data_IF_122301084265
#
_entry.id   IF_122301084265
#
_cell.length_a   1.000
_cell.length_b   1.000
_cell.length_c   1.000
_cell.angle_alpha   90.00
_cell.angle_beta   90.00
_cell.angle_gamma   90.00
#
_symmetry.space_group_name_H-M   'P 1'
#
loop_
_entity.id
_entity.type
_entity.pdbx_description
1 polymer ?
#
# COMPACT_ATOMS: atom_id res chain seq x y z
N UNK A 1 -22.06 -77.56 23.41
CA UNK A 1 -22.36 -78.48 24.65
C UNK A 1 -24.19 -78.58 23.84
N UNK A 2 -24.24 -80.25 24.71
CA UNK A 2 -25.50 -80.45 24.26
C UNK A 2 -26.48 -79.52 24.98
N UNK A 3 -27.80 -79.05 24.62
CA UNK A 3 -28.55 -77.94 24.79
C UNK A 3 -29.72 -79.11 25.78
N UNK A 4 -29.69 -80.22 25.68
CA UNK A 4 -30.46 -80.49 26.25
C UNK A 4 -30.26 -82.07 26.67
N UNK A 5 -31.04 -82.71 27.69
CA UNK A 5 -30.48 -84.03 28.18
C UNK A 5 -30.94 -85.19 27.03
N UNK A 6 -29.99 -86.08 26.81
CA UNK A 6 -30.15 -86.99 25.51
C UNK A 6 -31.11 -88.34 25.80
N UNK A 7 -32.14 -88.62 27.40
CA UNK A 7 -32.43 -89.16 27.98
C UNK A 7 -34.11 -88.86 27.58
N UNK A 8 -34.73 -87.41 27.86
CA UNK A 8 -36.30 -86.89 27.50
C UNK A 8 -36.35 -86.10 26.36
N UNK A 9 -35.00 -86.08 25.81
CA UNK A 9 -34.90 -84.95 24.60
C UNK A 9 -35.33 -83.25 25.15
N UNK A 10 -35.42 -82.52 26.54
CA UNK A 10 -35.96 -81.48 26.90
C UNK A 10 -34.57 -80.85 27.14
N UNK A 11 -34.62 -79.57 27.29
CA UNK A 11 -33.95 -78.48 27.44
C UNK A 11 -33.54 -78.45 28.94
N UNK A 12 -31.79 -78.50 29.53
CA UNK A 12 -31.64 -78.27 30.67
C UNK A 12 -32.53 -77.05 31.95
N UNK A 13 -33.35 -77.35 32.83
CA UNK A 13 -33.84 -76.60 33.82
C UNK A 13 -33.47 -76.63 35.35
N UNK A 14 -32.63 -75.41 35.67
CA UNK A 14 -32.36 -75.23 37.04
C UNK A 14 -33.27 -75.70 37.92
N UNK A 15 -34.65 -75.59 37.76
CA UNK A 15 -35.50 -76.04 38.46
C UNK A 15 -35.52 -77.67 38.93
N UNK A 16 -35.08 -78.25 37.98
CA UNK A 16 -35.74 -79.87 37.70
C UNK A 16 -33.93 -80.99 38.20
N UNK A 17 -33.36 -80.10 38.19
CA UNK A 17 -31.72 -80.13 39.02
C UNK A 17 -31.14 -81.18 37.63
N UNK A 18 -29.65 -80.37 37.63
CA UNK A 18 -28.95 -81.16 36.31
C UNK A 18 -27.78 -81.92 37.26
N UNK A 19 -27.61 -82.87 36.73
CA UNK A 19 -26.35 -84.51 37.54
C UNK A 19 -25.22 -84.37 36.09
N UNK A 20 -24.17 -84.28 36.48
CA UNK A 20 -22.93 -84.52 35.66
C UNK A 20 -22.46 -86.09 36.18
N UNK A 21 -22.03 -86.71 35.43
CA UNK A 21 -20.92 -88.18 35.40
C UNK A 21 -20.22 -87.98 35.74
N UNK A 22 -18.84 -89.07 36.03
CA UNK A 22 -17.68 -88.69 35.78
C UNK A 22 -16.71 -88.70 34.30
N UNK A 23 -17.81 -89.22 33.12
CA UNK A 23 -17.35 -88.87 32.19
C UNK A 23 -17.57 -87.63 31.01
N UNK A 24 -18.53 -86.70 32.14
CA UNK A 24 -18.58 -85.33 31.99
C UNK A 24 -19.57 -84.98 30.97
N UNK A 25 -20.85 -85.77 30.70
CA UNK A 25 -21.92 -85.89 30.32
C UNK A 25 -23.45 -85.76 31.40
N UNK A 26 -23.93 -84.94 30.72
CA UNK A 26 -25.01 -84.29 31.29
C UNK A 26 -26.39 -84.49 31.28
N UNK A 27 -27.37 -84.81 32.52
CA UNK A 27 -28.76 -85.18 32.38
C UNK A 27 -29.66 -84.75 33.38
N UNK A 28 -30.73 -84.75 33.05
CA UNK A 28 -31.54 -84.19 34.62
C UNK A 28 -31.50 -85.15 35.68
N UNK A 29 -31.19 -85.29 36.92
CA UNK A 29 -31.33 -86.09 37.66
C UNK A 29 -32.15 -87.27 37.59
N UNK A 30 -34.05 -86.69 37.56
CA UNK A 30 -34.76 -87.87 37.17
C UNK A 30 -34.21 -88.94 36.57
N UNK A 31 -33.67 -88.45 35.17
CA UNK A 31 -33.65 -88.90 33.78
C UNK A 31 -32.74 -89.82 34.48
N UNK A 32 -31.31 -89.45 34.19
CA UNK A 32 -30.15 -90.61 35.07
C UNK A 32 -30.51 -91.63 35.68
N UNK A 33 -31.36 -91.12 37.03
CA UNK A 33 -31.92 -92.18 38.16
C UNK A 33 -32.78 -93.62 37.74
N UNK A 34 -33.39 -92.81 36.39
CA UNK A 34 -34.32 -94.38 36.10
C UNK A 34 -33.40 -94.86 35.28
N UNK A 35 -32.23 -94.48 34.58
CA UNK A 35 -31.39 -95.08 33.57
C UNK A 35 -30.49 -95.91 34.38
N UNK A 36 -29.97 -95.79 35.45
CA UNK A 36 -29.31 -96.31 36.30
C UNK A 36 -29.84 -97.28 37.31
N UNK A 37 -30.83 -97.29 37.61
CA UNK A 37 -32.17 -98.43 37.51
C UNK A 37 -31.82 -100.14 36.53
N UNK A 38 -31.74 -99.67 35.19
CA UNK A 38 -32.15 -100.50 34.66
C UNK A 38 -30.24 -100.74 33.95
N UNK A 39 -28.83 -99.76 33.62
CA UNK A 39 -27.85 -100.10 33.27
C UNK A 39 -27.09 -99.12 34.10
N UNK A 40 -25.75 -99.75 34.58
CA UNK A 40 -24.80 -98.97 35.38
C UNK A 40 -23.77 -98.20 34.47
N UNK A 41 -24.42 -97.81 33.32
CA UNK A 41 -23.46 -97.06 31.88
C UNK A 41 -24.20 -95.38 31.46
N UNK A 42 -23.25 -94.61 31.23
CA UNK A 42 -23.63 -93.22 30.54
C UNK A 42 -24.58 -93.83 29.59
N UNK A 43 -25.69 -93.27 29.43
CA UNK A 43 -26.44 -93.51 27.84
C UNK A 43 -25.50 -92.43 26.47
N UNK A 44 -24.97 -91.66 27.12
CA UNK A 44 -24.08 -90.82 25.44
C UNK A 44 -22.74 -91.81 25.06
N UNK A 45 -21.79 -92.19 26.30
CA UNK A 45 -20.62 -92.63 26.06
C UNK A 45 -20.70 -93.97 26.40
N UNK A 46 -21.15 -94.58 27.17
CA UNK A 46 -21.10 -96.45 27.74
C UNK A 46 -20.13 -96.59 28.76
N UNK A 47 -19.72 -94.99 28.98
CA UNK A 47 -18.57 -96.04 30.18
C UNK A 47 -19.40 -95.79 31.53
N UNK A 48 -18.84 -96.79 32.54
CA UNK A 48 -19.55 -97.23 33.42
C UNK A 48 -19.88 -95.90 34.60
N UNK A 49 -21.12 -95.88 35.06
CA UNK A 49 -21.74 -94.56 35.93
C UNK A 49 -22.56 -95.69 37.22
N UNK A 50 -21.95 -95.33 38.58
CA UNK A 50 -22.38 -95.62 39.53
C UNK A 50 -23.25 -94.32 40.03
N UNK A 51 -24.68 -94.43 41.05
CA UNK A 51 -25.23 -93.53 41.64
C UNK A 51 -24.35 -92.47 42.40
N UNK A 52 -23.29 -93.35 43.09
CA UNK A 52 -22.29 -92.06 43.81
C UNK A 52 -21.24 -91.72 43.85
N UNK A 53 -21.49 -91.58 41.82
CA UNK A 53 -20.50 -91.02 41.28
C UNK A 53 -20.87 -89.73 39.77
N UNK A 54 -22.37 -89.41 40.42
CA UNK A 54 -23.06 -88.29 40.08
C UNK A 54 -22.69 -87.21 40.73
N UNK A 55 -22.22 -86.08 39.72
CA UNK A 55 -22.39 -84.45 40.78
C UNK A 55 -23.05 -83.87 40.38
N UNK A 56 -24.05 -83.17 41.36
CA UNK A 56 -25.32 -82.21 41.04
C UNK A 56 -24.59 -81.23 40.72
N UNK A 57 -24.98 -80.71 39.51
CA UNK A 57 -24.66 -79.05 39.69
C UNK A 57 -25.83 -77.89 39.88
N UNK A 58 -25.16 -76.87 40.64
CA UNK A 58 -26.32 -75.85 41.15
C UNK A 58 -25.28 -74.98 40.25
N UNK A 59 -26.51 -73.99 39.57
CA UNK A 59 -26.33 -72.80 38.68
C UNK A 59 -26.61 -72.01 39.55
N UNK A 60 -25.84 -70.89 39.93
CA UNK A 60 -26.19 -69.47 41.24
C UNK A 60 -26.56 -68.88 40.30
N UNK A 61 -28.00 -68.27 39.89
CA UNK A 61 -28.81 -67.43 38.95
C UNK A 61 -28.49 -66.01 39.09
N UNK A 62 -27.29 -65.46 38.46
CA UNK A 62 -26.94 -64.08 38.29
C UNK A 62 -28.03 -63.50 37.77
N UNK A 63 -28.88 -63.33 38.63
CA UNK A 63 -30.56 -63.06 38.14
C UNK A 63 -30.45 -61.73 37.42
N UNK A 64 -31.32 -61.95 36.04
CA UNK A 64 -30.72 -60.87 35.38
C UNK A 64 -31.61 -59.55 35.75
N UNK A 65 -31.68 -59.13 36.89
CA UNK A 65 -31.89 -57.67 37.63
C UNK A 65 -30.63 -56.94 37.60
N UNK A 66 -29.53 -57.71 37.63
CA UNK A 66 -28.30 -56.90 37.65
C UNK A 66 -28.10 -56.22 36.40
N UNK A 67 -28.16 -57.06 35.61
CA UNK A 67 -27.98 -56.68 33.72
C UNK A 67 -28.61 -55.57 33.33
N UNK A 68 -30.11 -56.13 33.62
CA UNK A 68 -31.24 -55.16 33.05
C UNK A 68 -30.97 -53.63 33.80
N UNK A 69 -30.62 -53.58 35.36
CA UNK A 69 -30.10 -52.11 35.95
C UNK A 69 -29.37 -51.38 34.83
N UNK A 70 -28.19 -52.62 34.95
CA UNK A 70 -26.45 -51.52 34.27
C UNK A 70 -27.01 -50.86 32.94
N UNK A 71 -28.20 -52.10 32.30
CA UNK A 71 -28.80 -51.37 30.60
C UNK A 71 -29.41 -50.18 31.09
N UNK A 72 -30.40 -49.92 31.81
CA UNK A 72 -31.13 -49.07 32.30
C UNK A 72 -30.68 -47.46 32.48
N UNK A 73 -28.90 -47.60 33.18
CA UNK A 73 -27.86 -46.68 33.42
C UNK A 73 -27.14 -46.49 32.02
N UNK A 74 -27.03 -47.37 31.33
CA UNK A 74 -25.99 -46.81 30.25
C UNK A 74 -27.30 -46.32 29.24
N UNK A 75 -28.77 -46.94 29.16
CA UNK A 75 -29.53 -46.13 28.25
C UNK A 75 -29.35 -44.87 28.65
N UNK A 76 -29.73 -44.30 29.58
CA UNK A 76 -29.85 -42.87 30.62
C UNK A 76 -28.19 -41.77 30.17
N UNK A 77 -27.51 -42.14 30.14
CA UNK A 77 -25.74 -42.21 29.98
C UNK A 77 -26.02 -41.82 28.59
N UNK A 78 -26.46 -42.63 27.62
CA UNK A 78 -26.61 -42.48 26.32
C UNK A 78 -27.38 -41.31 25.87
N UNK A 79 -28.29 -41.04 26.31
CA UNK A 79 -29.58 -40.29 26.49
C UNK A 79 -29.05 -38.91 26.65
N UNK A 80 -28.29 -38.71 27.72
CA UNK A 80 -27.56 -37.79 28.58
C UNK A 80 -26.71 -37.10 27.44
N UNK A 81 -25.65 -38.00 27.18
CA UNK A 81 -24.98 -37.96 25.68
C UNK A 81 -25.44 -37.18 23.95
N UNK A 82 -26.51 -37.89 24.13
CA UNK A 82 -27.52 -37.53 22.99
C UNK A 82 -27.90 -35.77 22.76
N UNK A 83 -28.39 -35.78 24.40
CA UNK A 83 -29.19 -34.22 24.12
C UNK A 83 -27.31 -33.52 24.31
N UNK A 84 -26.02 -33.78 24.87
CA UNK A 84 -24.92 -32.87 24.96
C UNK A 84 -24.68 -32.81 23.42
N UNK A 85 -24.74 -33.46 22.79
CA UNK A 85 -24.22 -33.38 21.25
C UNK A 85 -25.31 -32.27 20.56
N UNK A 86 -26.56 -32.60 20.87
CA UNK A 86 -27.76 -31.42 19.91
C UNK A 86 -27.34 -30.08 20.77
N UNK A 87 -26.95 -30.10 21.60
CA UNK A 87 -26.84 -28.37 22.49
C UNK A 87 -25.11 -28.12 22.05
N UNK A 88 -24.23 -28.99 21.02
CA UNK A 88 -23.14 -28.57 20.30
C UNK A 88 -23.05 -28.17 19.46
N UNK A 89 -24.16 -28.90 18.78
CA UNK A 89 -24.53 -28.72 17.55
C UNK A 89 -25.32 -27.73 17.01
N UNK A 90 -26.18 -27.26 18.41
CA UNK A 90 -26.67 -25.78 18.15
C UNK A 90 -25.38 -24.82 18.64
N UNK A 91 -24.61 -24.84 19.11
CA UNK A 91 -24.04 -23.92 19.48
C UNK A 91 -22.82 -23.55 18.10
N UNK A 92 -22.44 -25.00 17.62
CA UNK A 92 -21.32 -24.81 16.25
C UNK A 92 -21.81 -24.08 15.25
N UNK A 93 -23.79 -24.23 15.34
CA UNK A 93 -24.44 -23.75 13.89
C UNK A 93 -24.50 -22.35 14.17
N UNK A 94 -24.86 -21.92 15.56
CA UNK A 94 -24.83 -19.95 15.65
C UNK A 94 -23.33 -19.79 15.25
N UNK A 95 -22.51 -20.03 16.15
CA UNK A 95 -21.02 -19.86 15.76
C UNK A 95 -20.64 -19.74 13.89
N UNK A 96 -21.02 -20.46 13.38
CA UNK A 96 -21.18 -20.90 11.90
C UNK A 96 -21.80 -19.00 11.28
N UNK A 97 -22.81 -19.21 11.99
CA UNK A 97 -23.42 -17.61 11.45
C UNK A 97 -22.69 -16.40 11.48
N UNK A 98 -22.42 -16.57 12.68
CA UNK A 98 -21.48 -15.26 13.20
C UNK A 98 -20.31 -15.04 12.17
N UNK A 99 -20.00 -16.39 12.73
CA UNK A 99 -18.71 -16.30 11.01
C UNK A 99 -18.82 -15.97 9.71
N UNK A 100 -19.85 -16.06 9.38
CA UNK A 100 -20.13 -16.00 8.20
C UNK A 100 -20.60 -14.15 7.88
N UNK A 101 -21.21 -14.09 9.07
CA UNK A 101 -21.68 -12.63 8.81
C UNK A 101 -20.25 -11.72 9.19
N UNK A 102 -19.21 -12.00 10.03
CA UNK A 102 -17.97 -11.54 9.90
C UNK A 102 -17.04 -11.48 8.67
N UNK A 103 -17.47 -12.30 7.85
CA UNK A 103 -16.65 -13.09 6.99
C UNK A 103 -17.43 -11.62 5.49
N UNK A 104 -18.31 -11.97 5.61
CA UNK A 104 -19.41 -10.43 4.16
C UNK A 104 -19.09 -9.51 5.09
N UNK A 105 -18.55 -8.89 6.81
CA UNK A 105 -17.97 -7.69 6.98
C UNK A 105 -17.05 -7.50 6.47
N UNK A 106 -16.11 -8.26 6.67
CA UNK A 106 -14.43 -8.27 6.39
C UNK A 106 -14.60 -7.94 4.47
N UNK A 107 -15.37 -8.65 4.18
CA UNK A 107 -15.52 -8.63 2.01
C UNK A 107 -15.52 -7.12 2.25
N UNK A 108 -17.00 -6.45 2.64
CA UNK A 108 -17.19 -5.21 3.03
C UNK A 108 -15.84 -4.17 2.83
N UNK A 109 -15.27 -3.76 3.83
CA UNK A 109 -14.63 -3.39 4.69
C UNK A 109 -13.22 -3.10 3.55
N UNK A 110 -12.84 -4.47 3.27
CA UNK A 110 -11.41 -4.64 1.43
C UNK A 110 -12.46 -3.81 0.33
N UNK A 111 -13.62 -3.94 0.07
CA UNK A 111 -14.14 -3.09 -1.12
C UNK A 111 -13.62 -1.32 -0.78
N UNK A 112 -14.02 -0.99 0.59
CA UNK A 112 -13.92 0.27 0.95
C UNK A 112 -12.34 0.79 0.92
N UNK A 113 -11.69 -0.43 1.11
CA UNK A 113 -9.93 -0.52 1.41
C UNK A 113 -9.49 -0.10 -0.06
N UNK A 114 -10.29 -0.30 -0.42
CA UNK A 114 -9.64 -0.70 -2.30
C UNK A 114 -10.19 0.57 -2.92
N UNK A 115 -11.23 1.20 -2.40
CA UNK A 115 -11.52 2.50 -3.44
C UNK A 115 -10.61 3.62 -2.90
N UNK A 116 -10.51 3.40 -1.51
CA UNK A 116 -9.57 4.49 -0.98
C UNK A 116 -8.16 4.84 -1.39
N UNK A 117 -7.59 3.32 -1.62
CA UNK A 117 -6.21 3.32 -2.22
C UNK A 117 -6.24 3.49 -3.99
N UNK A 118 -7.37 3.71 -4.29
CA UNK A 118 -7.52 3.86 -5.88
C UNK A 118 -7.64 5.39 -5.55
N UNK A 119 -8.16 6.64 -4.39
CA UNK A 119 -7.95 7.51 -4.41
C UNK A 119 -6.89 8.26 -3.72
N UNK A 120 -6.07 7.78 -3.05
CA UNK A 120 -5.18 7.91 -2.62
C UNK A 120 -4.03 8.01 -3.84
N UNK A 121 -4.18 6.85 -4.17
CA UNK A 121 -3.23 7.07 -5.67
C UNK A 121 -3.63 8.77 -6.96
N UNK A 122 -4.60 8.67 -6.80
CA UNK A 122 -5.52 9.80 -7.65
C UNK A 122 -4.77 10.89 -7.33
N UNK A 123 -5.22 11.27 -5.62
CA UNK A 123 -4.80 12.64 -5.28
C UNK A 123 -3.06 12.92 -5.35
N UNK A 124 -2.14 11.59 -5.10
CA UNK A 124 -0.58 11.57 -5.22
C UNK A 124 -0.21 12.11 -6.35
N UNK A 125 -0.92 11.69 -7.69
CA UNK A 125 -0.76 12.00 -8.91
C UNK A 125 -1.12 13.94 -9.33
N UNK A 126 -2.04 14.16 -8.65
CA UNK A 126 -2.45 15.03 -8.84
C UNK A 126 -1.47 16.46 -8.15
N UNK A 127 -0.86 16.09 -6.78
CA UNK A 127 0.37 16.22 -6.37
C UNK A 127 1.25 16.90 -6.83
N UNK A 128 1.58 15.51 -7.54
CA UNK A 128 2.75 15.19 -8.10
C UNK A 128 2.62 16.72 -9.57
N UNK A 129 1.66 16.68 -10.47
CA UNK A 129 1.32 17.40 -11.22
C UNK A 129 1.18 18.67 -10.97
N UNK A 130 1.20 19.07 -9.49
CA UNK A 130 1.13 20.46 -9.19
C UNK A 130 2.30 21.17 -8.45
N UNK A 131 3.03 20.21 -8.58
CA UNK A 131 4.99 20.22 -7.61
C UNK A 131 5.31 21.24 -9.43
N UNK A 132 5.36 21.16 -10.27
CA UNK A 132 6.07 21.86 -11.06
C UNK A 132 5.90 22.87 -11.72
N UNK A 133 3.86 22.82 -11.79
CA UNK A 133 3.48 24.47 -11.56
C UNK A 133 4.37 25.67 -10.46
N UNK A 134 4.07 24.75 -9.08
CA UNK A 134 5.13 25.29 -8.15
C UNK A 134 6.44 25.79 -8.33
N UNK A 135 7.06 25.20 -8.79
CA UNK A 135 8.45 25.60 -9.39
C UNK A 135 8.50 26.83 -10.74
N UNK A 136 7.94 26.65 -11.50
CA UNK A 136 7.79 27.50 -12.31
C UNK A 136 7.08 28.78 -11.80
N UNK A 137 6.02 28.82 -11.12
CA UNK A 137 5.80 29.89 -10.70
C UNK A 137 6.64 30.76 -9.31
N UNK A 138 7.91 29.83 -9.36
CA UNK A 138 8.95 30.68 -8.62
C UNK A 138 9.93 31.16 -9.05
N UNK A 139 10.46 30.64 -10.22
CA UNK A 139 11.35 31.52 -11.84
C UNK A 139 10.30 31.95 -11.89
N UNK A 140 9.18 32.64 -11.92
CA UNK A 140 8.41 33.89 -12.35
C UNK A 140 8.21 34.55 -11.49
N UNK A 141 8.23 34.58 -10.27
CA UNK A 141 8.79 35.52 -9.44
C UNK A 141 10.23 36.39 -9.01
N UNK A 142 10.87 35.45 -9.70
CA UNK A 142 12.62 35.63 -9.14
C UNK A 142 12.58 36.75 -10.27
N UNK A 143 12.07 36.66 -11.53
CA UNK A 143 12.13 37.09 -12.65
C UNK A 143 11.77 38.03 -12.87
N UNK A 144 10.87 38.62 -11.53
CA UNK A 144 9.92 39.60 -12.12
C UNK A 144 10.62 40.35 -10.72
N UNK A 145 11.04 40.04 -9.61
CA UNK A 145 11.79 41.20 -8.93
C UNK A 145 13.14 41.15 -9.87
N UNK A 146 13.92 40.40 -10.43
CA UNK A 146 15.16 41.14 -10.99
C UNK A 146 14.80 42.18 -12.55
N UNK A 147 13.51 42.16 -13.23
CA UNK A 147 13.15 43.30 -13.42
C UNK A 147 12.83 44.04 -13.15
N UNK A 148 12.05 44.01 -12.03
CA UNK A 148 11.64 45.29 -11.25
C UNK A 148 13.24 45.91 -10.49
N UNK A 149 14.13 45.31 -10.19
CA UNK A 149 15.14 45.65 -9.93
C UNK A 149 16.21 46.70 -11.18
N UNK A 150 15.94 46.00 -12.39
CA UNK A 150 16.07 46.60 -13.21
C UNK A 150 15.90 48.30 -14.21
N UNK A 151 14.53 47.74 -13.88
CA UNK A 151 13.70 48.74 -13.83
C UNK A 151 14.27 50.49 -13.31
N UNK A 152 13.94 50.01 -11.62
CA UNK A 152 14.94 51.24 -11.24
C UNK A 152 16.73 51.28 -11.65
N UNK A 153 16.94 51.05 -11.89
CA UNK A 153 18.48 50.95 -12.27
C UNK A 153 18.18 51.78 -12.95
N UNK A 154 17.51 51.31 -14.42
CA UNK A 154 17.10 52.37 -15.69
C UNK A 154 16.11 54.00 -15.03
N UNK A 155 15.40 54.09 -14.48
CA UNK A 155 15.06 55.24 -13.66
C UNK A 155 15.86 55.70 -12.99
N UNK A 156 16.59 55.51 -12.31
CA UNK A 156 17.90 56.09 -12.12
C UNK A 156 18.99 56.87 -13.00
N UNK A 157 19.42 55.90 -13.83
CA UNK A 157 20.46 56.66 -14.98
C UNK A 157 19.35 57.49 -15.98
N UNK A 158 18.19 57.51 -16.08
CA UNK A 158 17.43 58.31 -16.71
C UNK A 158 17.40 59.54 -15.95
N UNK A 159 17.10 59.75 -14.84
CA UNK A 159 17.22 61.13 -13.72
C UNK A 159 18.78 61.26 -13.99
N UNK A 160 19.83 60.42 -14.32
CA UNK A 160 21.02 61.49 -14.39
C UNK A 160 21.37 62.19 -15.50
N UNK A 161 20.80 61.32 -16.74
CA UNK A 161 20.88 62.03 -17.81
C UNK A 161 20.12 63.41 -17.85
N UNK A 162 18.80 62.92 -17.24
CA UNK A 162 18.08 64.13 -18.07
C UNK A 162 18.61 65.48 -17.14
N UNK A 163 18.92 65.46 -15.47
CA UNK A 163 20.31 66.06 -15.33
C UNK A 163 21.24 66.47 -16.13
N UNK A 164 21.82 66.16 -16.74
CA UNK A 164 23.26 66.58 -17.47
C UNK A 164 22.45 67.09 -19.07
N UNK A 165 21.38 66.80 -19.18
CA UNK A 165 20.23 67.35 -20.49
C UNK A 165 20.10 68.85 -20.23
N UNK A 166 19.81 69.30 -19.36
CA UNK A 166 19.14 70.48 -18.93
C UNK A 166 20.66 71.62 -18.37
N UNK A 167 21.20 71.17 -18.16
CA UNK A 167 23.00 71.72 -17.48
C UNK A 167 23.64 71.59 -19.20
N UNK A 168 23.22 70.49 -20.34
CA UNK A 168 24.10 71.02 -21.76
C UNK A 168 22.75 72.17 -22.36
N UNK A 169 21.28 72.29 -21.56
CA UNK A 169 20.63 73.23 -22.73
C UNK A 169 21.27 74.70 -22.01
N UNK A 170 21.65 74.32 -21.05
CA UNK A 170 21.89 76.03 -20.35
C UNK A 170 23.33 76.39 -20.85
N UNK A 171 24.00 75.79 -21.15
CA UNK A 171 25.23 75.82 -21.81
C UNK A 171 25.44 76.46 -23.39
N UNK A 172 24.17 75.64 -23.91
CA UNK A 172 24.01 76.16 -25.24
C UNK A 172 23.39 77.58 -25.11
N UNK A 173 22.13 77.82 -24.00
CA UNK A 173 21.63 79.01 -24.19
C UNK A 173 22.59 80.15 -24.00
N UNK A 174 23.64 79.92 -23.16
CA UNK A 174 24.74 81.13 -22.44
C UNK A 174 25.28 80.82 -23.74
N UNK A 175 26.20 80.22 -24.85
CA UNK A 175 26.57 80.46 -25.77
C UNK A 175 26.01 81.25 -26.99
N UNK A 176 24.63 80.98 -27.19
CA UNK A 176 23.87 81.60 -27.94
C UNK A 176 23.75 83.51 -28.02
N UNK A 177 24.23 83.93 -26.84
CA UNK A 177 24.60 85.34 -26.83
C UNK A 177 25.57 85.63 -27.31
N UNK A 178 26.60 85.05 -27.12
CA UNK A 178 28.17 85.25 -26.72
C UNK A 178 28.71 84.13 -28.14
N UNK A 179 28.86 84.56 -29.13
CA UNK A 179 29.46 83.43 -30.10
C UNK A 179 31.29 84.17 -30.39
N UNK A 180 31.04 85.66 -29.88
CA UNK A 180 32.58 86.65 -30.54
C UNK A 180 33.60 87.28 -29.21
N UNK A 181 32.71 86.33 -27.81
CA UNK A 181 33.68 86.81 -26.52
C UNK A 181 34.57 85.60 -26.19
N UNK A 182 35.46 85.86 -25.61
CA UNK A 182 36.72 84.95 -24.92
C UNK A 182 36.05 83.83 -24.27
N UNK A 183 34.82 84.20 -23.45
CA UNK A 183 34.00 82.85 -22.64
C UNK A 183 33.78 82.01 -23.65
N UNK A 184 32.60 82.60 -24.19
CA UNK A 184 32.12 81.66 -25.88
C UNK A 184 33.38 80.90 -26.20
N UNK A 185 34.56 81.16 -26.41
CA UNK A 185 35.27 80.26 -27.16
C UNK A 185 35.97 79.29 -26.15
N UNK A 186 35.70 79.30 -24.65
CA UNK A 186 36.15 78.55 -23.62
C UNK A 186 34.94 77.35 -23.83
N UNK A 187 33.67 78.06 -23.56
CA UNK A 187 32.98 77.26 -24.50
C UNK A 187 33.01 76.34 -24.90
N UNK A 188 32.76 76.55 -25.95
CA UNK A 188 33.34 75.66 -27.18
C UNK A 188 34.71 74.72 -27.04
N UNK A 189 35.68 74.77 -26.85
CA UNK A 189 36.42 73.97 -26.17
C UNK A 189 36.31 72.91 -25.31
N UNK A 190 35.58 73.56 -24.28
CA UNK A 190 34.97 71.93 -23.04
C UNK A 190 33.67 71.56 -24.16
N UNK A 191 32.79 71.79 -24.85
CA UNK A 191 31.93 71.85 -25.65
C UNK A 191 32.76 70.04 -26.89
N UNK A 192 33.85 70.43 -27.31
CA UNK A 192 34.43 69.65 -27.91
C UNK A 192 35.48 68.94 -27.21
N UNK A 193 36.03 69.21 -25.94
CA UNK A 193 36.21 68.41 -25.40
C UNK A 193 35.30 66.90 -24.68
N UNK A 194 34.48 67.45 -24.28
CA UNK A 194 33.17 66.94 -23.81
C UNK A 194 32.48 65.84 -24.54
N UNK A 195 32.65 65.94 -26.01
CA UNK A 195 32.26 65.41 -27.36
C UNK A 195 33.48 64.46 -27.86
N UNK A 196 34.44 65.14 -27.76
CA UNK A 196 35.89 63.87 -27.42
C UNK A 196 35.43 62.47 -26.54
N UNK A 197 35.82 63.16 -25.48
CA UNK A 197 35.04 62.02 -24.30
C UNK A 197 33.96 60.84 -24.49
N UNK A 198 32.93 61.68 -25.20
CA UNK A 198 31.72 60.67 -25.11
C UNK A 198 31.93 60.03 -26.63
N UNK A 199 32.46 60.71 -27.76
CA UNK A 199 33.05 59.84 -28.98
C UNK A 199 33.56 58.77 -28.51
N UNK A 200 34.47 58.87 -27.75
CA UNK A 200 35.35 57.55 -27.12
C UNK A 200 34.82 56.41 -26.08
N UNK A 201 33.95 57.04 -25.49
CA UNK A 201 33.40 56.15 -24.38
C UNK A 201 32.34 55.25 -25.21
N UNK A 202 31.32 55.84 -26.32
CA UNK A 202 30.90 55.43 -26.97
C UNK A 202 30.99 54.46 -27.78
N UNK A 203 32.57 54.37 -28.76
CA UNK A 203 33.13 53.73 -29.00
C UNK A 203 33.63 52.33 -28.42
N UNK A 204 34.65 53.02 -27.31
CA UNK A 204 34.46 51.55 -25.85
C UNK A 204 33.41 50.98 -25.33
N UNK A 205 32.15 51.08 -25.68
CA UNK A 205 31.05 50.61 -25.17
C UNK A 205 30.53 49.60 -26.39
N UNK A 206 30.58 50.37 -27.87
CA UNK A 206 30.13 49.18 -28.93
C UNK A 206 31.28 48.39 -28.96
N UNK A 207 32.36 48.29 -29.01
CA UNK A 207 33.50 47.00 -28.62
C UNK A 207 33.08 46.18 -27.73
N UNK A 208 32.85 46.27 -26.27
CA UNK A 208 32.42 45.36 -24.98
C UNK A 208 31.02 45.03 -25.56
N UNK A 209 29.96 45.90 -26.20
CA UNK A 209 28.77 45.16 -26.83
C UNK A 209 29.27 43.88 -27.71
N UNK A 210 30.16 44.36 -28.56
CA UNK A 210 30.66 43.36 -29.65
C UNK A 210 31.23 41.92 -29.16
N UNK A 211 31.76 42.19 -27.86
CA UNK A 211 32.70 41.34 -27.37
C UNK A 211 31.78 40.66 -26.63
N UNK A 212 30.85 41.03 -26.01
CA UNK A 212 29.73 39.65 -25.49
C UNK A 212 29.02 39.02 -25.88
N UNK A 213 28.72 39.93 -27.31
CA UNK A 213 27.96 39.05 -28.66
C UNK A 213 28.90 38.04 -28.96
N UNK A 214 29.95 38.18 -29.11
CA UNK A 214 30.85 37.07 -29.67
C UNK A 214 30.70 35.87 -28.54
N UNK A 215 30.95 36.55 -26.82
CA UNK A 215 31.18 35.23 -25.80
C UNK A 215 30.06 34.36 -26.04
N UNK A 216 28.34 35.39 -26.60
CA UNK A 216 26.93 34.67 -26.53
C UNK A 216 26.92 33.73 -27.46
N UNK A 217 27.32 34.09 -28.50
CA UNK A 217 27.08 32.82 -29.68
C UNK A 217 28.28 32.14 -29.66
N UNK A 218 29.19 31.94 -28.74
CA UNK A 218 30.58 30.79 -28.73
C UNK A 218 30.25 29.77 -27.07
N UNK A 219 28.80 31.10 -26.43
CA UNK A 219 28.42 29.68 -25.44
C UNK A 219 26.97 28.83 -26.09
N UNK A 220 26.69 29.19 -26.94
CA UNK A 220 25.66 28.54 -27.30
C UNK A 220 25.98 27.68 -28.47
N UNK A 221 27.17 27.94 -29.52
CA UNK A 221 27.55 27.12 -29.89
C UNK A 221 28.02 25.74 -28.65
N UNK A 222 28.90 25.72 -27.58
CA UNK A 222 29.46 24.75 -27.04
C UNK A 222 27.44 24.32 -26.59
N UNK A 223 26.64 24.60 -25.71
CA UNK A 223 25.22 24.27 -25.11
C UNK A 223 24.85 23.39 -26.51
N UNK A 224 25.17 23.84 -27.77
CA UNK A 224 24.51 22.78 -29.07
C UNK A 224 24.99 21.44 -29.26
N UNK A 225 26.91 21.99 -28.60
CA UNK A 225 27.69 20.76 -29.12
C UNK A 225 26.87 19.33 -27.42
N UNK A 226 26.76 19.78 -26.46
CA UNK A 226 26.57 19.78 -25.21
C UNK A 226 24.94 18.45 -25.47
N UNK A 227 24.07 19.51 -26.05
CA UNK A 227 22.85 18.77 -26.37
C UNK A 227 22.67 17.92 -27.19
N UNK A 228 23.97 17.85 -28.40
CA UNK A 228 24.35 16.65 -30.05
C UNK A 228 24.67 15.56 -28.91
N UNK A 229 25.73 15.81 -28.19
CA UNK A 229 26.40 14.65 -27.51
C UNK A 229 25.64 13.59 -26.56
N UNK A 230 24.61 15.02 -25.84
CA UNK A 230 23.72 13.97 -24.74
C UNK A 230 22.73 13.12 -25.65
N UNK A 231 22.41 13.73 -27.04
CA UNK A 231 21.26 13.21 -27.79
C UNK A 231 21.79 11.88 -28.05
N UNK A 232 23.33 11.95 -28.64
CA UNK A 232 23.68 10.87 -29.05
C UNK A 232 24.02 9.77 -28.10
N UNK A 233 24.28 9.76 -26.84
CA UNK A 233 24.38 8.83 -25.48
C UNK A 233 22.88 8.33 -25.05
N UNK A 234 21.74 9.11 -25.45
CA UNK A 234 20.35 8.60 -25.11
C UNK A 234 19.75 7.60 -26.36
N UNK A 235 20.32 7.69 -27.76
CA UNK A 235 20.16 6.68 -29.12
C UNK A 235 20.99 5.63 -28.88
N UNK A 236 21.93 5.53 -27.98
CA UNK A 236 23.13 4.06 -28.01
C UNK A 236 21.94 3.28 -27.07
N UNK A 237 21.40 3.56 -25.92
CA UNK A 237 20.91 2.47 -25.28
C UNK A 237 19.81 2.37 -26.29
N UNK A 238 18.94 3.10 -26.87
CA UNK A 238 17.62 3.05 -27.52
C UNK A 238 17.40 2.14 -28.60
N UNK A 239 18.91 1.90 -29.28
CA UNK A 239 19.38 1.43 -30.37
C UNK A 239 19.98 -0.21 -30.08
N UNK A 240 20.41 -0.12 -28.87
CA UNK A 240 20.95 -1.51 -28.12
C UNK A 240 19.50 -2.61 -28.03
N UNK A 241 18.46 -1.30 -27.32
CA UNK A 241 17.47 -1.81 -26.74
C UNK A 241 16.46 -2.71 -28.30
N UNK A 242 16.26 -1.66 -29.06
CA UNK A 242 15.45 -2.29 -30.52
C UNK A 242 16.57 -3.30 -31.15
N UNK A 243 17.61 -3.46 -30.92
CA UNK A 243 18.43 -4.47 -31.34
C UNK A 243 18.04 -5.89 -30.14
N UNK A 244 17.88 -5.47 -29.40
CA UNK A 244 17.48 -6.61 -28.34
C UNK A 244 15.97 -7.14 -29.02
N UNK A 245 15.17 -6.80 -29.04
CA UNK A 245 13.96 -6.96 -29.51
C UNK A 245 13.95 -7.44 -30.32
N UNK A 246 14.92 -7.16 -31.73
CA UNK A 246 14.63 -7.95 -32.84
C UNK A 246 15.03 -9.49 -32.75
N UNK A 247 16.27 -9.78 -32.01
CA UNK A 247 16.84 -10.59 -31.60
C UNK A 247 15.59 -11.70 -30.90
N UNK A 248 15.04 -11.09 -30.57
CA UNK A 248 13.30 -12.11 -30.06
C UNK A 248 12.53 -12.52 -30.37
N UNK A 249 12.28 -12.27 -31.67
CA UNK A 249 11.00 -12.32 -32.49
C UNK A 249 11.29 -13.38 -33.30
N UNK A 250 12.34 -14.32 -33.14
CA UNK A 250 12.79 -15.32 -34.08
C UNK A 250 12.64 -16.56 -33.39
N UNK A 251 11.80 -16.93 -32.17
CA UNK A 251 11.95 -17.95 -31.48
C UNK A 251 9.98 -17.92 -30.77
N UNK A 252 9.04 -18.21 -31.86
CA UNK A 252 8.03 -18.67 -31.22
C UNK A 252 6.49 -19.18 -32.89
N UNK A 253 6.94 -20.04 -33.19
CA UNK A 253 5.43 -20.60 -33.95
C UNK A 253 5.20 -21.23 -32.89
N UNK A 254 3.68 -21.83 -33.00
CA UNK A 254 2.52 -22.01 -32.99
C UNK A 254 1.25 -21.88 -32.69
N UNK A 255 0.27 -22.05 -33.22
CA UNK A 255 -1.72 -22.13 -33.26
C UNK A 255 -2.22 -21.49 -32.32
N UNK A 256 -3.42 -20.67 -33.31
CA UNK A 256 -4.90 -21.38 -33.47
C UNK A 256 -5.74 -20.67 -32.88
N UNK A 257 -6.36 -19.29 -34.07
CA UNK A 257 -7.73 -19.63 -33.85
C UNK A 257 -8.36 -17.85 -33.39
N UNK A 258 -8.35 -17.16 -34.47
CA UNK A 258 -9.14 -16.19 -34.22
C UNK A 258 -10.96 -16.05 -34.02
N UNK A 259 -11.75 -15.40 -33.90
CA UNK A 259 -12.17 -13.73 -34.42
C UNK A 259 -12.51 -12.99 -33.39
N UNK A 260 -13.25 -11.57 -33.36
CA UNK A 260 -13.51 -10.61 -34.47
C UNK A 260 -13.34 -9.28 -34.11
N UNK A 261 -12.84 -8.47 -35.03
CA UNK A 261 -13.27 -6.87 -35.31
C UNK A 261 -13.90 -6.19 -34.05
N UNK A 262 -13.10 -4.76 -34.46
CA UNK A 262 -13.19 -4.23 -35.35
C UNK A 262 -12.62 -2.39 -35.29
N UNK A 263 -12.21 -1.57 -36.31
CA UNK A 263 -12.54 0.23 -36.24
C UNK A 263 -11.42 0.82 -35.25
N UNK A 264 -10.47 1.84 -36.14
CA UNK A 264 -10.63 2.09 -37.25
C UNK A 264 -8.96 3.16 -37.18
N UNK A 265 -8.53 3.14 -38.55
CA UNK A 265 -7.05 4.01 -37.98
C UNK A 265 -7.78 5.46 -38.54
N UNK A 266 -7.16 6.40 -38.16
CA UNK A 266 -6.64 7.45 -38.84
C UNK A 266 -5.70 8.47 -38.07
N UNK A 267 -4.73 8.25 -39.58
CA UNK A 267 -3.61 9.28 -38.98
C UNK A 267 -3.94 10.49 -40.63
N UNK A 268 -4.08 11.59 -39.71
CA UNK A 268 -3.27 12.81 -40.45
C UNK A 268 -2.68 14.04 -40.37
N UNK A 269 -1.45 13.83 -40.83
CA UNK A 269 -0.51 14.79 -40.33
C UNK A 269 -0.65 15.91 -41.41
N UNK A 270 -0.43 16.71 -40.75
CA UNK A 270 -0.43 18.34 -41.59
C UNK A 270 0.44 19.24 -40.68
N UNK A 271 1.42 19.55 -41.56
CA UNK A 271 2.02 20.61 -40.67
C UNK A 271 1.93 21.78 -41.85
N UNK A 272 1.75 23.06 -41.17
CA UNK A 272 1.88 24.55 -41.36
C UNK A 272 2.13 25.19 -41.10
N UNK A 273 3.60 26.07 -41.04
CA UNK A 273 4.05 27.52 -40.98
C UNK A 273 2.63 29.07 -40.79
N UNK A 274 3.75 29.84 -39.41
CA UNK A 274 3.96 30.76 -40.01
C UNK A 274 2.97 32.04 -40.10
N UNK A 275 2.13 32.81 -39.32
CA UNK A 275 2.59 33.60 -39.32
C UNK A 275 1.89 34.71 -38.42
N UNK A 276 2.10 36.13 -37.32
CA UNK A 276 1.05 37.53 -38.17
C UNK A 276 0.83 37.83 -36.73
N UNK A 277 1.52 38.63 -35.73
CA UNK A 277 1.05 39.60 -34.69
C UNK A 277 -0.39 39.80 -34.38
N UNK A 278 -0.60 40.19 -33.55
CA UNK A 278 -1.00 41.88 -32.99
C UNK A 278 -1.68 41.86 -31.32
N UNK A 279 -1.07 42.93 -30.85
CA UNK A 279 -1.06 43.33 -29.36
C UNK A 279 -2.31 44.60 -29.97
N UNK A 280 -3.36 43.99 -28.64
CA UNK A 280 -4.50 44.73 -29.26
C UNK A 280 -4.14 46.27 -27.49
N UNK A 281 -3.60 46.99 -27.81
CA UNK A 281 -3.33 48.34 -26.94
C UNK A 281 -5.02 48.91 -27.59
N UNK A 282 -5.55 49.76 -26.08
CA UNK A 282 -5.95 50.58 -25.82
C UNK A 282 -6.59 50.97 -24.59
N UNK A 283 -6.94 52.16 -24.12
CA UNK A 283 -6.07 53.15 -22.80
C UNK A 283 -7.76 53.80 -21.99
N UNK A 284 -7.12 54.35 -20.75
CA UNK A 284 -7.10 55.61 -20.12
C UNK A 284 -7.68 55.08 -18.20
N UNK A 285 -6.41 56.04 -17.77
CA UNK A 285 -6.44 56.81 -16.72
C UNK A 285 -7.03 56.65 -15.59
N UNK A 286 -6.46 57.60 -14.69
CA UNK A 286 -5.96 58.92 -14.32
C UNK A 286 -4.82 59.48 -13.25
N UNK A 287 -4.34 60.42 -13.36
CA UNK A 287 -3.47 61.38 -12.62
C UNK A 287 -4.11 61.49 -11.33
N UNK A 288 -3.14 60.92 -10.23
CA UNK A 288 -2.92 62.12 -9.05
C UNK A 288 -1.31 61.61 -8.56
N UNK A 289 -1.17 63.08 -8.66
CA UNK A 289 0.75 63.32 -7.72
C UNK A 289 0.43 63.97 -5.98
N UNK A 290 1.18 63.84 -5.51
CA UNK A 290 2.09 64.21 -4.14
C UNK A 290 1.66 63.92 -3.22
N UNK A 291 2.83 63.94 -1.90
CA UNK A 291 3.59 63.79 -1.48
C UNK A 291 4.52 63.12 -0.52
N UNK A 292 5.84 62.61 -0.74
CA UNK A 292 6.81 62.42 0.77
C UNK A 292 6.98 63.23 1.79
N UNK A 293 6.11 62.63 3.03
CA UNK A 293 6.96 63.57 3.98
C UNK A 293 7.56 62.86 4.94
N UNK A 294 8.98 63.32 5.07
CA UNK A 294 9.94 62.43 5.86
C UNK A 294 9.82 63.22 7.40
N UNK A 295 9.70 62.84 8.02
CA UNK A 295 10.27 63.18 9.79
C UNK A 295 10.49 61.78 10.70
N UNK A 296 11.74 62.29 11.42
CA UNK A 296 12.63 61.43 12.24
C UNK A 296 11.54 62.57 13.59
N UNK A 297 11.32 61.20 14.96
CA UNK A 297 12.13 61.78 15.54
C UNK A 297 12.65 61.07 16.53
N UNK A 298 13.99 61.63 17.68
CA UNK A 298 14.60 60.86 18.56
C UNK A 298 14.07 60.46 19.92
N UNK A 299 14.22 59.07 20.47
CA UNK A 299 14.51 58.62 21.85
C UNK A 299 14.04 59.42 23.02
N UNK A 300 13.43 59.20 23.68
CA UNK A 300 13.42 58.44 25.14
C UNK A 300 12.99 57.38 25.62
N UNK A 301 13.78 56.63 26.38
CA UNK A 301 14.25 56.30 27.42
C UNK A 301 13.62 55.91 28.70
N UNK A 302 13.44 54.41 28.77
CA UNK A 302 13.02 53.90 30.07
C UNK A 302 14.55 52.49 30.26
N UNK A 303 15.14 52.48 31.54
CA UNK A 303 15.78 51.12 32.17
C UNK A 303 14.98 50.91 33.42
N UNK A 304 14.77 49.33 33.58
CA UNK A 304 15.15 48.48 34.58
C UNK A 304 15.51 47.49 33.81
N UNK A 305 16.76 46.54 33.49
CA UNK A 305 17.34 46.07 34.62
C UNK A 305 17.41 44.55 34.50
N UNK A 306 17.82 43.40 33.90
CA UNK A 306 19.03 42.47 34.19
C UNK A 306 18.19 41.41 34.66
N UNK A 307 18.80 40.18 34.04
CA UNK A 307 19.56 39.47 34.10
C UNK A 307 19.71 38.56 32.83
N UNK A 308 20.94 38.11 32.31
CA UNK A 308 21.54 36.93 31.45
C UNK A 308 20.73 35.82 31.84
N UNK A 309 21.10 35.33 30.17
CA UNK A 309 21.51 33.76 29.89
C UNK A 309 21.12 33.50 28.49
N UNK A 310 22.58 33.23 28.04
CA UNK A 310 22.82 32.83 26.25
C UNK A 310 22.42 31.76 26.20
N UNK A 311 21.18 31.84 24.74
CA UNK A 311 21.51 30.63 24.14
C UNK A 311 20.72 30.87 22.64
N UNK A 312 21.25 30.63 21.52
CA UNK A 312 20.65 30.57 20.34
C UNK A 312 19.31 29.36 20.29
N UNK A 313 18.36 29.49 19.74
CA UNK A 313 17.56 28.41 19.20
C UNK A 313 17.27 28.77 17.50
N UNK A 314 17.70 28.13 17.13
CA UNK A 314 17.44 28.30 15.53
C UNK A 314 16.04 26.83 15.69
N UNK A 315 15.31 26.78 14.95
CA UNK A 315 14.64 25.57 14.53
C UNK A 315 14.92 24.95 13.52
N UNK A 316 15.34 24.08 13.37
CA UNK A 316 15.43 22.89 12.65
C UNK A 316 14.87 21.86 13.12
N UNK A 317 13.70 21.23 12.37
CA UNK A 317 13.28 20.18 12.62
C UNK A 317 13.81 18.77 11.90
N UNK A 318 13.99 17.99 12.75
CA UNK A 318 15.23 16.46 12.53
C UNK A 318 14.09 15.72 11.46
N UNK A 319 14.93 15.36 10.33
CA UNK A 319 15.02 14.25 9.43
C UNK A 319 14.50 12.89 10.16
N UNK A 320 14.73 12.30 11.30
CA UNK A 320 14.28 11.12 12.59
C UNK A 320 12.98 10.90 12.27
N UNK A 321 12.23 11.53 12.16
CA UNK A 321 10.49 11.87 12.46
C UNK A 321 10.29 11.16 11.25
N UNK A 322 10.45 11.27 10.07
CA UNK A 322 9.85 10.35 8.93
C UNK A 322 10.42 9.08 8.83
N UNK A 323 11.45 8.05 9.40
CA UNK A 323 11.40 7.01 9.00
C UNK A 323 11.37 6.56 10.42
N UNK A 324 11.04 6.94 11.66
CA UNK A 324 10.63 6.17 12.57
C UNK A 324 8.75 5.72 12.13
N UNK A 325 8.18 6.59 11.32
CA UNK A 325 6.82 6.78 11.52
C UNK A 325 6.13 5.55 10.01
N UNK A 326 7.80 5.62 8.95
CA UNK A 326 7.09 4.35 7.75
C UNK A 326 7.20 3.15 8.64
N UNK A 327 8.86 3.42 9.22
CA UNK A 327 9.01 1.66 10.06
C UNK A 327 7.76 0.83 10.91
N UNK A 328 7.39 2.34 11.63
CA UNK A 328 6.18 1.45 12.27
C UNK A 328 4.91 0.69 11.37
N UNK A 329 4.91 1.69 10.64
CA UNK A 329 3.50 1.31 9.53
C UNK A 329 4.11 -0.24 8.84
N UNK A 330 4.96 -0.37 8.39
CA UNK A 330 5.82 -1.19 7.61
C UNK A 330 5.51 -2.43 8.63
N UNK A 331 6.06 -2.10 9.88
CA UNK A 331 6.18 -3.55 11.08
C UNK A 331 4.30 -4.02 11.25
N UNK A 332 3.81 -2.95 11.72
CA UNK A 332 2.27 -3.10 11.79
C UNK A 332 1.87 -4.03 10.70
N UNK A 333 1.74 -3.50 9.37
CA UNK A 333 1.33 -4.57 8.25
C UNK A 333 1.95 -5.60 8.54
N UNK A 334 3.43 -6.20 8.58
CA UNK A 334 3.66 -7.25 8.01
C UNK A 334 3.51 -8.60 9.46
N UNK A 335 2.99 -7.56 10.65
CA UNK A 335 2.46 -8.92 11.50
C UNK A 335 1.07 -8.69 11.50
N UNK A 336 0.01 -7.93 11.41
CA UNK A 336 -0.91 -8.17 10.76
C UNK A 336 -1.13 -9.53 9.85
N UNK A 337 -1.01 -9.29 8.95
CA UNK A 337 -1.17 -9.99 7.61
C UNK A 337 -0.63 -11.69 8.10
N UNK A 338 0.70 -11.65 8.98
CA UNK A 338 1.21 -13.25 9.73
C UNK A 338 0.28 -13.89 10.25
N UNK A 339 -0.42 -12.81 11.45
CA UNK A 339 -1.35 -12.90 12.32
C UNK A 339 -2.75 -13.81 11.45
N UNK A 340 -3.24 -13.17 10.30
CA UNK A 340 -4.34 -13.31 9.83
C UNK A 340 -4.11 -14.66 8.77
N UNK A 341 -2.98 -14.74 8.41
CA UNK A 341 -2.86 -15.65 7.78
C UNK A 341 -2.67 -17.24 8.60
N UNK A 342 -2.20 -17.03 9.60
CA UNK A 342 -1.47 -18.49 10.81
C UNK A 342 -3.35 -18.43 10.79
N UNK A 343 -4.22 -17.43 11.66
CA UNK A 343 -5.83 -17.86 11.84
C UNK A 343 -6.63 -18.32 10.66
N UNK A 344 -6.25 -17.94 9.36
CA UNK A 344 -7.02 -18.04 8.36
C UNK A 344 -6.54 -20.13 8.54
N UNK A 345 -5.05 -20.47 8.21
CA UNK A 345 -4.53 -21.67 8.10
C UNK A 345 -5.25 -22.37 9.64
N UNK A 346 -5.37 -22.36 10.63
CA UNK A 346 -6.13 -22.90 11.54
C UNK A 346 -6.68 -23.49 11.47
N UNK A 347 -7.80 -22.25 11.17
CA UNK A 347 -9.42 -22.66 10.68
C UNK A 347 -9.34 -23.63 9.97
N UNK A 348 -8.94 -23.41 8.73
CA UNK A 348 -8.82 -24.16 7.51
C UNK A 348 -8.21 -25.71 8.07
N UNK A 349 -7.57 -25.98 8.94
CA UNK A 349 -7.13 -26.98 9.15
C UNK A 349 -8.18 -27.93 10.45
N UNK A 350 -8.62 -27.22 11.21
CA UNK A 350 -9.66 -27.75 12.15
C UNK A 350 -11.27 -27.70 11.04
N UNK A 351 -11.18 -27.15 9.92
CA UNK A 351 -12.30 -27.22 9.56
C UNK A 351 -12.32 -28.33 8.65
N UNK A 352 -10.73 -29.14 7.99
CA UNK A 352 -10.48 -30.52 7.26
C UNK A 352 -10.42 -31.74 8.73
N UNK A 353 -9.72 -31.31 9.50
CA UNK A 353 -9.84 -32.47 10.48
C UNK A 353 -11.79 -32.74 11.19
N UNK A 354 -12.35 -31.68 11.26
CA UNK A 354 -14.24 -32.29 11.15
C UNK A 354 -14.49 -32.84 10.12
N UNK A 355 -14.11 -32.18 8.83
CA UNK A 355 -14.81 -32.85 7.69
C UNK A 355 -14.72 -34.28 7.51
N UNK A 356 -13.05 -34.79 7.70
CA UNK A 356 -12.85 -36.56 7.88
C UNK A 356 -13.51 -36.80 9.10
N UNK A 357 -13.45 -36.25 10.25
CA UNK A 357 -14.21 -36.86 11.35
C UNK A 357 -15.92 -37.18 11.11
N UNK A 358 -16.59 -36.45 10.03
CA UNK A 358 -18.10 -36.44 9.63
C UNK A 358 -18.23 -37.61 8.52
N UNK A 359 -17.14 -38.00 7.85
CA UNK A 359 -16.84 -38.56 6.82
C UNK A 359 -16.79 -40.30 7.22
N UNK A 360 -16.52 -40.84 8.37
CA UNK A 360 -15.78 -41.95 8.67
C UNK A 360 -17.40 -42.17 9.90
#
# INVERSE_FOLDING_TARGET
>A
MPSGCVICRDLFDAAVGIVTTKCGHLFHNICIDRWLARSYTCPECRSNVSENSLTKLFFHDISGNNVERSLDTLKEQLRAKDLEIVKLDKAIAAFLTVCAETERGIEKLLEVETELQNDVSAIEREVQNISPMKAKHQMLLQLNNNLQSELEHMNNFKTIVEGYSNHAKKILTDMQVHASCEEGKVAIRRIATYCSIIKREIVHSKEEEAQLRNEITQLKHQIGIFHADRKEKIRRPEQHFNNFSMNSSSQSASSGSSPTLNISSNRSSQSSNLAGSTLAYCPSGENHVTPMTFDFPKKKGQKFDTCSAKSSAQVSEPHVSRQATSALHARRGSENEDAVSRIRYRLRDRARVVKRKLSM
#
